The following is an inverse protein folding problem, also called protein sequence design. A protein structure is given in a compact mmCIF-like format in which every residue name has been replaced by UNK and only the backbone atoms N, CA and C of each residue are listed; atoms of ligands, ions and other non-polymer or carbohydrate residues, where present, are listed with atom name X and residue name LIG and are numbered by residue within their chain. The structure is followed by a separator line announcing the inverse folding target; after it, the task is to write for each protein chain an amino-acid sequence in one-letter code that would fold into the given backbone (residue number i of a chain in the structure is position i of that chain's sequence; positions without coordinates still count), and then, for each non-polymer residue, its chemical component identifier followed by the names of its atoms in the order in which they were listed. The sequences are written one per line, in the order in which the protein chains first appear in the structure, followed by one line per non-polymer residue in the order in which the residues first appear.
data_IF_376944202991
#
_entry.id   IF_376944202991
#
_cell.length_a   1.000
_cell.length_b   1.000
_cell.length_c   1.000
_cell.angle_alpha   90.00
_cell.angle_beta   90.00
_cell.angle_gamma   90.00
#
_symmetry.space_group_name_H-M   'P 1'
#
loop_
_entity.id
_entity.type
_entity.pdbx_description
1 polymer ?
#
# COMPACT_ATOMS: atom_id res chain seq x y z
N UNK A 1 27.28 -15.88 16.00
CA UNK A 1 26.05 -16.03 15.29
C UNK A 1 25.83 -15.15 14.50
N UNK A 2 25.67 -15.96 13.63
CA UNK A 2 24.99 -14.97 12.12
C UNK A 2 23.98 -14.10 12.12
N UNK A 3 24.44 -12.57 12.59
CA UNK A 3 23.49 -11.51 11.94
C UNK A 3 22.05 -12.01 11.83
N UNK A 4 20.70 -12.22 12.18
CA UNK A 4 19.80 -12.22 11.82
C UNK A 4 19.96 -11.54 10.06
N UNK A 5 19.51 -11.66 8.79
CA UNK A 5 18.76 -11.21 7.73
C UNK A 5 18.07 -10.59 7.67
N UNK A 6 17.91 -9.40 8.41
CA UNK A 6 16.37 -8.88 8.39
C UNK A 6 15.70 -9.17 6.66
N UNK A 7 14.23 -9.91 6.81
CA UNK A 7 13.73 -10.15 5.89
C UNK A 7 13.28 -8.78 5.29
N UNK A 8 13.65 -8.51 3.98
CA UNK A 8 13.04 -7.75 3.04
C UNK A 8 12.04 -7.86 2.80
N UNK A 9 10.93 -7.53 3.76
CA UNK A 9 9.98 -7.42 3.86
C UNK A 9 8.89 -6.54 2.62
N UNK A 10 9.62 -5.38 2.47
CA UNK A 10 8.80 -4.60 1.85
C UNK A 10 8.89 -5.22 -0.07
N UNK A 11 9.77 -5.91 -0.38
CA UNK A 11 9.52 -6.16 -1.99
C UNK A 11 8.70 -7.64 -2.03
N UNK A 12 9.22 -8.37 -0.64
CA UNK A 12 8.35 -9.38 -0.80
C UNK A 12 6.84 -9.11 -0.79
N UNK A 13 6.03 -8.43 0.49
CA UNK A 13 4.90 -8.08 0.46
C UNK A 13 4.38 -7.27 -0.91
N UNK A 14 5.24 -6.30 -1.94
CA UNK A 14 4.68 -5.75 -2.92
C UNK A 14 4.39 -6.57 -3.95
N UNK A 15 5.37 -7.66 -4.21
CA UNK A 15 5.14 -8.79 -5.00
C UNK A 15 3.57 -9.51 -4.76
N UNK A 16 3.72 -9.88 -3.59
CA UNK A 16 2.60 -10.18 -2.85
C UNK A 16 1.35 -10.00 -3.20
N UNK A 17 1.43 -8.60 -3.57
CA UNK A 17 0.27 -7.73 -3.42
C UNK A 17 -0.42 -8.10 -5.48
N UNK A 18 1.03 -7.65 -5.62
CA UNK A 18 0.81 -7.84 -7.32
C UNK A 18 0.43 -9.09 -7.96
N UNK A 19 0.77 -10.25 -7.02
CA UNK A 19 0.28 -11.60 -7.50
C UNK A 19 -1.20 -11.78 -6.95
N UNK A 20 -1.47 -10.92 -5.63
CA UNK A 20 -3.25 -10.98 -5.07
C UNK A 20 -4.05 -10.56 -6.28
N UNK A 21 -3.76 -9.59 -6.86
CA UNK A 21 -4.27 -8.44 -7.48
C UNK A 21 -3.99 -8.21 -9.03
N UNK A 22 -3.54 -9.41 -9.26
CA UNK A 22 -3.02 -9.82 -10.97
C UNK A 22 -4.05 -9.48 -12.07
N UNK A 23 -5.44 -10.24 -11.39
CA UNK A 23 -6.44 -10.28 -12.82
C UNK A 23 -7.35 -9.23 -12.32
N UNK A 24 -6.97 -8.27 -11.84
CA UNK A 24 -7.38 -6.69 -11.71
C UNK A 24 -6.27 -5.63 -12.72
N UNK A 25 -5.34 -6.24 -13.08
CA UNK A 25 -4.36 -5.66 -13.87
C UNK A 25 -4.58 -4.02 -14.60
N UNK A 26 -5.43 -4.37 -15.17
CA UNK A 26 -6.32 -3.83 -16.02
C UNK A 26 -7.11 -2.67 -15.97
N UNK A 27 -7.35 -2.95 -14.05
CA UNK A 27 -8.35 -1.54 -13.58
C UNK A 27 -7.27 -1.47 -13.03
N UNK A 28 -6.07 -1.41 -12.18
CA UNK A 28 -5.62 -1.07 -11.09
C UNK A 28 -4.16 -0.69 -11.73
N UNK A 29 -3.83 0.72 -11.05
CA UNK A 29 -2.50 1.03 -11.15
C UNK A 29 -1.61 0.88 -9.78
N UNK A 30 -0.47 -0.26 -9.55
CA UNK A 30 0.19 0.10 -8.40
C UNK A 30 1.37 0.16 -8.53
N UNK A 31 2.06 1.48 -7.73
CA UNK A 31 3.44 2.09 -8.30
C UNK A 31 4.14 1.89 -6.82
N UNK A 32 5.00 1.08 -6.85
CA UNK A 32 6.10 0.85 -5.25
C UNK A 32 6.61 2.08 -5.16
N UNK A 33 6.73 2.00 -3.65
CA UNK A 33 7.70 3.25 -3.45
C UNK A 33 7.33 4.93 -4.19
N UNK A 34 6.19 5.19 -3.81
CA UNK A 34 5.60 6.57 -4.29
C UNK A 34 6.05 7.48 -3.17
N UNK A 35 6.15 8.25 -3.84
CA UNK A 35 6.65 9.88 -3.35
C UNK A 35 5.21 10.85 -3.38
N UNK A 36 4.59 10.37 -2.10
CA UNK A 36 3.07 11.98 -2.18
C UNK A 36 3.84 13.16 -1.85
N UNK A 37 4.63 13.72 -1.79
CA UNK A 37 5.76 15.05 -1.95
C UNK A 37 6.06 15.53 -2.62
N UNK A 38 7.29 16.41 -2.55
CA UNK A 38 8.14 16.66 -3.37
C UNK A 38 9.59 16.64 -2.23
N UNK A 39 9.30 15.44 -1.49
CA UNK A 39 10.17 15.18 0.06
C UNK A 39 9.85 15.65 1.00
N UNK A 40 9.35 15.05 2.17
CA UNK A 40 10.24 13.74 2.80
C UNK A 40 9.32 12.19 2.26
N UNK A 41 8.07 12.84 2.09
CA UNK A 41 6.96 11.69 2.55
C UNK A 41 6.85 10.85 1.02
N UNK A 42 7.07 9.38 1.49
CA UNK A 42 7.16 8.59 0.78
C UNK A 42 6.59 7.11 1.12
N UNK A 43 5.87 6.39 0.07
CA UNK A 43 4.80 5.28 0.72
C UNK A 43 5.38 4.18 0.06
N UNK A 44 4.78 2.88 0.70
CA UNK A 44 5.12 1.93 0.16
C UNK A 44 4.48 1.51 -1.17
N UNK A 45 3.77 1.34 -1.10
CA UNK A 45 2.54 1.07 -2.15
C UNK A 45 1.55 2.28 -2.48
N UNK A 46 1.24 2.86 -3.92
CA UNK A 46 -0.08 3.67 -4.15
C UNK A 46 -1.00 2.68 -4.96
N UNK A 47 -2.03 2.31 -4.61
CA UNK A 47 -2.80 1.61 -5.85
C UNK A 47 -4.22 2.66 -6.26
N UNK A 48 -4.23 3.34 -7.22
CA UNK A 48 -5.01 3.88 -8.10
C UNK A 48 -6.03 2.40 -8.45
N UNK A 49 -7.30 3.29 -8.09
CA UNK A 49 -8.71 2.21 -8.79
C UNK A 49 -9.64 2.74 -9.66
N UNK A 50 -9.78 2.62 -10.76
CA UNK A 50 -11.07 3.50 -11.35
C UNK A 50 -12.24 3.04 -10.52
N UNK A 51 -13.19 4.37 -10.52
CA UNK A 51 -14.42 4.42 -9.70
C UNK A 51 -15.00 3.69 -10.12
N UNK A 52 -15.22 2.78 -11.16
CA UNK A 52 -16.27 2.16 -11.72
C UNK A 52 -15.86 0.58 -11.17
N UNK A 53 -14.77 0.65 -11.28
CA UNK A 53 -14.16 -1.09 -11.08
C UNK A 53 -14.63 -1.26 -9.81
N UNK A 54 -15.17 -2.72 -10.16
CA UNK A 54 -15.67 -3.97 -9.28
C UNK A 54 -14.69 -5.04 -8.83
N UNK A 55 -14.59 -4.89 -7.38
CA UNK A 55 -12.93 -5.96 -6.94
C UNK A 55 -13.89 -6.91 -6.21
N UNK A 56 -13.72 -8.39 -6.60
CA UNK A 56 -14.79 -9.22 -6.07
C UNK A 56 -14.08 -9.89 -4.78
N UNK A 57 -12.07 -9.59 -4.74
CA UNK A 57 -11.66 -9.95 -3.47
C UNK A 57 -11.91 -9.05 -2.34
N UNK A 58 -12.06 -9.71 -1.07
CA UNK A 58 -12.15 -9.19 0.12
C UNK A 58 -11.91 -7.97 0.45
N UNK A 59 -10.20 -7.87 -0.09
CA UNK A 59 -9.46 -6.76 0.25
C UNK A 59 -9.84 -6.07 -0.70
N UNK A 60 -10.42 -5.99 -2.11
CA UNK A 60 -10.87 -4.87 -2.94
C UNK A 60 -11.80 -3.81 -2.52
N UNK A 61 -12.79 -4.50 -1.68
CA UNK A 61 -13.98 -3.80 -1.15
C UNK A 61 -14.10 -2.61 -0.37
N UNK A 62 -12.58 -2.34 0.18
CA UNK A 62 -12.53 -1.46 1.47
C UNK A 62 -11.60 -0.58 0.50
N UNK A 63 -11.13 -0.66 -1.16
CA UNK A 63 -10.33 0.21 -2.24
C UNK A 63 -11.20 1.30 -2.67
N UNK A 64 -10.89 2.62 -2.66
CA UNK A 64 -11.42 4.02 -2.91
C UNK A 64 -10.39 3.75 -4.16
N UNK A 65 -10.94 5.57 -4.80
CA UNK A 65 -10.08 5.36 -5.68
C UNK A 65 -7.86 5.48 -5.42
N UNK A 66 -8.25 6.29 -4.31
CA UNK A 66 -6.81 6.07 -3.68
C UNK A 66 -5.90 5.38 -2.55
N UNK A 67 -5.46 4.04 -2.85
CA UNK A 67 -5.27 3.81 -1.55
C UNK A 67 -3.76 3.19 -1.77
N UNK A 68 -3.09 4.09 0.13
CA UNK A 68 -2.10 3.92 0.32
C UNK A 68 -1.88 2.62 1.33
N UNK A 69 -0.99 1.48 0.71
CA UNK A 69 -0.46 0.48 1.76
C UNK A 69 1.13 1.18 2.39
N UNK A 70 1.41 0.80 3.53
CA UNK A 70 2.47 0.72 4.34
C UNK A 70 2.59 -0.44 5.30
N UNK A 71 3.74 -0.96 4.81
CA UNK A 71 3.96 -2.35 5.57
C UNK A 71 5.03 -2.25 6.52
N UNK A 72 4.94 -3.00 7.77
CA UNK A 72 5.33 -2.61 9.20
C UNK A 72 6.17 -4.19 9.19
N UNK A 73 6.95 -4.81 9.87
CA UNK A 73 7.16 -6.29 10.07
C UNK A 73 6.38 -6.63 11.35
N UNK A 74 6.07 -8.10 11.18
CA UNK A 74 4.84 -8.12 12.28
C UNK A 74 5.11 -8.16 14.23
N UNK A 75 6.47 -7.61 14.03
CA UNK A 75 6.92 -7.35 15.42
C UNK A 75 7.36 -5.72 15.64
N UNK A 76 7.19 -4.90 14.57
CA UNK A 76 6.69 -3.54 14.47
C UNK A 76 5.31 -3.27 14.97
N UNK A 77 5.39 -1.84 15.75
CA UNK A 77 3.74 -1.18 15.78
C UNK A 77 3.46 -0.12 14.87
N UNK A 78 2.15 0.18 14.58
CA UNK A 78 2.01 0.66 13.92
C UNK A 78 1.24 2.10 14.71
N UNK A 79 1.73 3.16 15.10
CA UNK A 79 1.28 4.17 15.87
C UNK A 79 0.52 5.00 14.78
N UNK A 80 -0.27 5.77 15.28
CA UNK A 80 -1.07 7.17 14.91
C UNK A 80 -0.06 8.13 14.34
N UNK A 81 1.09 8.22 14.95
CA UNK A 81 1.96 9.00 14.95
C UNK A 81 2.84 8.72 13.42
N UNK A 82 2.78 7.35 13.38
CA UNK A 82 3.76 7.67 12.01
C UNK A 82 2.12 7.59 10.54
N UNK A 83 1.23 7.76 10.88
CA UNK A 83 0.52 8.71 9.83
C UNK A 83 0.60 10.33 10.33
N UNK A 84 1.46 10.74 9.35
CA UNK A 84 1.36 12.48 9.42
C UNK A 84 0.35 13.05 8.84
N UNK A 85 -0.89 13.25 9.48
CA UNK A 85 -2.15 13.87 9.13
C UNK A 85 -2.02 14.77 8.31
N UNK A 86 -1.43 15.11 7.12
CA UNK A 86 -1.70 15.24 6.02
C UNK A 86 -3.66 15.64 5.58
N UNK A 87 -4.26 16.62 5.06
CA UNK A 87 -5.33 16.92 4.95
C UNK A 87 -5.46 16.41 3.35
N UNK A 88 -5.83 14.33 3.53
CA UNK A 88 -6.25 14.08 2.97
C UNK A 88 -7.31 14.13 1.69
N UNK A 89 -7.90 14.08 0.71
CA UNK A 89 -9.20 13.97 0.72
C UNK A 89 -10.27 12.77 1.31
N UNK A 90 -11.30 12.21 1.12
CA UNK A 90 -12.04 11.21 1.92
C UNK A 90 -12.28 10.08 1.00
N UNK A 91 -11.24 9.96 -0.32
CA UNK A 91 -11.04 8.97 -1.59
C UNK A 91 -9.96 8.70 -1.30
N UNK A 92 -9.53 8.81 -0.16
CA UNK A 92 -7.67 7.73 0.30
C UNK A 92 -8.29 7.05 1.21
N UNK A 93 -7.85 5.61 1.14
CA UNK A 93 -8.05 4.59 2.17
C UNK A 93 -6.56 4.40 2.41
N UNK A 94 -6.25 4.42 3.88
CA UNK A 94 -4.88 3.77 4.47
C UNK A 94 -4.91 2.32 4.82
N UNK A 95 -3.98 1.01 4.01
CA UNK A 95 -4.08 -0.01 4.20
C UNK A 95 -2.23 -0.61 4.97
#
# INVERSE_FOLDING_TARGET
MKENEAIAWHPSFAAALQLGLQAYSDELELETEYELTSEPLKVDVLILKDRQTIIHKNIGRIFRHYNIVEYKSPRDYVSIDDFYTVKLPSEVVFL
#
